data_IF_074054422557
#
_entry.id   IF_074054422557
#
_cell.length_a   1.000
_cell.length_b   1.000
_cell.length_c   1.000
_cell.angle_alpha   90.00
_cell.angle_beta   90.00
_cell.angle_gamma   90.00
#
_symmetry.space_group_name_H-M   'P 1'
#
loop_
_entity.id
_entity.type
_entity.pdbx_description
1 polymer ?
#
# COMPACT_ATOMS: atom_id res chain seq x y z
N UNK A 1 -58.89 -28.51 -1.85
CA UNK A 1 -57.93 -26.86 -1.72
C UNK A 1 -56.32 -27.64 -2.18
N UNK A 2 -55.86 -27.42 -3.80
CA UNK A 2 -54.77 -27.35 -3.81
C UNK A 2 -54.04 -26.34 -3.93
N UNK A 3 -52.90 -26.56 -3.46
CA UNK A 3 -51.89 -25.42 -3.44
C UNK A 3 -50.56 -25.81 -4.29
N UNK A 4 -50.53 -24.74 -5.41
CA UNK A 4 -49.98 -24.77 -6.70
C UNK A 4 -48.84 -24.31 -6.64
N UNK A 5 -47.97 -24.98 -7.35
CA UNK A 5 -45.93 -25.53 -7.08
C UNK A 5 -45.71 -23.87 -7.49
N UNK A 6 -45.87 -22.83 -7.59
CA UNK A 6 -45.06 -21.61 -7.49
C UNK A 6 -44.83 -20.84 -6.39
N UNK A 7 -44.85 -21.50 -5.20
CA UNK A 7 -45.21 -20.69 -3.39
C UNK A 7 -43.78 -21.18 -3.57
N UNK A 8 -43.21 -22.66 -3.60
CA UNK A 8 -41.74 -22.83 -2.81
C UNK A 8 -40.83 -22.49 -3.93
N UNK A 9 -40.88 -21.43 -4.87
CA UNK A 9 -39.10 -21.15 -5.35
C UNK A 9 -38.62 -19.98 -4.62
N UNK A 10 -39.36 -19.02 -3.67
CA UNK A 10 -38.83 -18.10 -3.39
C UNK A 10 -38.49 -17.83 -2.07
N UNK A 11 -38.54 -19.26 -1.60
CA UNK A 11 -38.17 -19.26 -0.21
C UNK A 11 -36.73 -19.58 0.31
N UNK A 12 -35.93 -20.61 -0.70
CA UNK A 12 -34.94 -20.99 -0.83
C UNK A 12 -33.91 -20.29 -0.85
N UNK A 13 -33.90 -19.29 -1.77
CA UNK A 13 -32.85 -18.38 -2.29
C UNK A 13 -32.13 -17.44 -0.90
N UNK A 14 -33.13 -16.79 -0.28
CA UNK A 14 -33.19 -16.14 0.78
C UNK A 14 -32.59 -16.53 2.11
N UNK A 15 -32.58 -18.43 1.94
CA UNK A 15 -32.05 -18.85 3.34
C UNK A 15 -30.68 -19.12 3.23
N UNK A 16 -29.97 -19.37 1.57
CA UNK A 16 -28.90 -19.90 1.65
C UNK A 16 -27.86 -18.65 1.74
N UNK A 17 -28.38 -16.62 1.81
CA UNK A 17 -27.51 -16.04 1.62
C UNK A 17 -27.10 -15.69 2.99
N UNK A 18 -28.06 -16.04 3.83
CA UNK A 18 -27.64 -15.73 5.10
C UNK A 18 -27.03 -16.68 6.11
N UNK A 19 -26.56 -17.72 5.46
CA UNK A 19 -25.57 -18.53 6.27
C UNK A 19 -24.29 -18.44 6.55
N UNK A 20 -23.86 -17.79 5.32
CA UNK A 20 -22.24 -17.37 4.93
C UNK A 20 -22.00 -16.63 5.96
N UNK A 21 -22.38 -15.19 6.63
CA UNK A 21 -21.72 -14.21 7.07
C UNK A 21 -21.89 -14.38 8.48
N UNK A 22 -22.12 -15.38 9.72
CA UNK A 22 -21.57 -15.31 10.52
C UNK A 22 -20.04 -15.12 10.98
N UNK A 23 -19.68 -13.55 11.45
CA UNK A 23 -18.65 -13.53 12.03
C UNK A 23 -17.78 -14.22 13.20
N UNK A 24 -16.57 -15.46 12.25
CA UNK A 24 -16.13 -16.54 12.95
C UNK A 24 -15.39 -15.75 13.80
N UNK A 25 -15.77 -15.19 15.21
CA UNK A 25 -15.32 -15.00 16.18
C UNK A 25 -15.69 -16.44 17.16
N UNK A 26 -15.37 -17.37 16.74
CA UNK A 26 -14.59 -18.65 18.04
C UNK A 26 -13.83 -18.50 18.21
N UNK A 27 -13.22 -18.20 19.82
CA UNK A 27 -12.52 -18.48 20.64
C UNK A 27 -12.31 -20.19 20.23
N UNK A 28 -11.16 -19.95 19.73
CA UNK A 28 -10.53 -21.70 19.39
C UNK A 28 -9.98 -21.96 20.44
N UNK A 29 -9.84 -22.49 21.41
CA UNK A 29 -9.49 -23.02 22.43
C UNK A 29 -8.63 -24.21 21.85
N UNK A 30 -7.37 -24.22 21.66
CA UNK A 30 -6.56 -24.80 20.66
C UNK A 30 -6.21 -24.67 18.94
N UNK A 31 -6.79 -23.50 18.91
CA UNK A 31 -6.09 -22.92 17.54
C UNK A 31 -3.97 -22.95 17.83
N UNK A 32 -3.50 -23.50 16.66
CA UNK A 32 -2.16 -22.93 16.55
C UNK A 32 -2.02 -20.94 16.78
N UNK A 33 -1.12 -20.67 17.60
CA UNK A 33 -0.91 -19.31 17.89
C UNK A 33 0.35 -19.13 16.88
N UNK A 34 0.48 -17.71 16.52
CA UNK A 34 1.50 -17.89 15.57
C UNK A 34 2.58 -16.42 15.95
N UNK A 35 3.85 -16.79 16.39
CA UNK A 35 4.37 -15.91 16.63
C UNK A 35 5.39 -14.73 16.32
N UNK A 36 4.66 -13.83 16.58
CA UNK A 36 5.08 -12.05 15.29
C UNK A 36 6.06 -11.99 15.74
N UNK A 37 6.88 -10.97 15.11
CA UNK A 37 7.91 -10.05 15.25
C UNK A 37 7.06 -8.34 14.40
N UNK A 38 7.68 -7.64 15.04
CA UNK A 38 6.87 -6.36 14.00
C UNK A 38 8.13 -5.67 14.04
N UNK A 39 8.32 -5.20 12.32
CA UNK A 39 9.94 -4.60 12.19
C UNK A 39 8.96 -3.52 11.90
N UNK A 40 9.79 -1.97 12.25
CA UNK A 40 8.75 -0.60 11.95
C UNK A 40 7.94 -0.41 13.01
N UNK A 41 8.63 0.24 14.58
CA UNK A 41 7.76 -0.08 15.34
C UNK A 41 6.70 1.72 15.87
N UNK A 42 6.89 2.44 14.48
CA UNK A 42 6.18 3.48 14.14
C UNK A 42 4.68 3.57 14.55
N UNK A 43 4.31 4.69 14.46
CA UNK A 43 2.83 4.93 14.64
C UNK A 43 1.77 3.77 13.83
N UNK A 44 2.03 3.49 12.34
CA UNK A 44 1.37 2.85 11.77
C UNK A 44 1.92 1.52 12.02
N UNK A 45 2.82 0.98 12.41
CA UNK A 45 3.30 -0.62 12.51
C UNK A 45 2.87 -0.53 14.07
N UNK A 46 2.74 0.39 14.96
CA UNK A 46 1.87 0.09 15.94
C UNK A 46 0.47 -0.28 15.91
N UNK A 47 -0.06 0.55 15.09
CA UNK A 47 -1.29 0.26 14.76
C UNK A 47 -1.78 -0.85 14.11
N UNK A 48 -1.07 -1.62 12.79
CA UNK A 48 -0.85 -3.10 12.59
C UNK A 48 -0.83 -3.78 13.17
N UNK A 49 0.38 -3.68 14.08
CA UNK A 49 0.09 -4.65 15.57
C UNK A 49 -0.61 -4.83 16.50
N UNK A 50 -1.27 -3.69 16.55
CA UNK A 50 -2.49 -3.72 17.51
C UNK A 50 -3.88 -4.52 17.31
N UNK A 51 -4.39 -4.43 16.02
CA UNK A 51 -5.24 -5.27 15.04
C UNK A 51 -4.90 -6.32 14.99
N UNK A 52 -3.65 -6.99 14.69
CA UNK A 52 -3.27 -8.62 14.69
C UNK A 52 -3.65 -9.09 15.88
N UNK A 53 -2.92 -8.58 17.10
CA UNK A 53 -3.14 -8.67 18.67
C UNK A 53 -4.43 -9.23 18.74
N UNK A 54 -5.35 -7.85 18.32
CA UNK A 54 -7.02 -8.02 18.77
C UNK A 54 -7.60 -9.75 18.29
N UNK A 55 -6.98 -10.31 16.82
CA UNK A 55 -7.06 -11.16 16.39
C UNK A 55 -7.19 -12.54 17.69
N UNK A 56 -6.36 -12.10 18.53
CA UNK A 56 -6.35 -13.50 19.71
C UNK A 56 -5.07 -14.52 19.17
N UNK A 57 -5.24 -14.74 18.15
CA UNK A 57 -4.16 -15.63 17.52
C UNK A 57 -2.75 -15.36 17.14
N UNK A 58 -2.08 -14.10 17.48
CA UNK A 58 -0.66 -14.08 17.78
C UNK A 58 -0.20 -14.15 18.92
N UNK A 59 1.03 -14.33 18.84
CA UNK A 59 1.84 -14.09 20.11
C UNK A 59 3.05 -13.16 19.70
N UNK A 60 3.31 -11.85 19.94
CA UNK A 60 4.41 -11.10 20.06
C UNK A 60 5.42 -11.68 20.76
N UNK A 61 6.57 -12.01 19.81
CA UNK A 61 7.98 -12.18 20.60
C UNK A 61 8.60 -11.04 20.11
N UNK A 62 8.61 -9.88 19.24
CA UNK A 62 9.77 -9.05 19.51
C UNK A 62 9.33 -7.90 18.89
N UNK A 63 9.97 -6.83 18.95
CA UNK A 63 10.01 -5.35 18.24
C UNK A 63 11.16 -5.14 17.81
N UNK A 64 11.37 -4.51 16.36
CA UNK A 64 12.73 -4.24 15.84
C UNK A 64 12.34 -2.54 15.36
N UNK A 65 12.96 -1.76 16.00
CA UNK A 65 13.01 -0.46 15.54
C UNK A 65 14.48 0.44 15.34
N UNK A 66 14.84 1.07 14.48
CA UNK A 66 16.44 1.63 14.57
C UNK A 66 16.58 3.26 15.44
N UNK A 67 15.13 3.25 16.18
CA UNK A 67 14.59 4.42 16.81
C UNK A 67 14.07 4.03 18.14
N UNK A 68 15.07 4.03 19.47
CA UNK A 68 14.98 3.61 20.72
C UNK A 68 13.00 4.82 20.93
N UNK A 69 13.07 5.70 21.10
CA UNK A 69 11.94 5.96 21.07
C UNK A 69 10.25 5.25 20.63
N UNK A 70 10.63 5.48 19.11
CA UNK A 70 9.78 4.38 18.55
C UNK A 70 9.00 2.95 19.37
N UNK A 71 10.24 2.53 19.92
CA UNK A 71 10.18 1.13 20.70
C UNK A 71 9.61 1.11 22.01
N UNK A 72 9.83 2.10 22.63
CA UNK A 72 9.53 2.66 23.57
C UNK A 72 7.33 3.19 23.76
N UNK A 73 7.53 4.02 22.72
CA UNK A 73 6.12 4.10 22.74
C UNK A 73 5.09 3.04 22.07
N UNK A 74 5.92 2.03 21.28
CA UNK A 74 5.20 0.79 20.83
C UNK A 74 4.90 0.09 22.39
N UNK A 75 6.02 -0.10 23.03
CA UNK A 75 5.90 -0.82 24.52
C UNK A 75 5.20 -0.54 25.20
N UNK A 76 4.91 0.95 25.27
CA UNK A 76 4.36 1.80 26.46
C UNK A 76 3.10 1.51 25.59
N UNK A 77 2.02 1.54 24.50
CA UNK A 77 0.84 1.25 24.26
C UNK A 77 0.60 0.09 24.27
N UNK A 78 1.31 -1.17 24.07
CA UNK A 78 1.40 -2.79 24.71
C UNK A 78 1.11 -2.60 26.21
N UNK A 79 1.72 -2.12 26.90
CA UNK A 79 1.75 -1.88 28.16
C UNK A 79 0.19 -1.67 29.00
N UNK A 80 -0.31 -0.74 28.35
CA UNK A 80 -1.58 0.14 28.57
C UNK A 80 -2.56 -1.44 28.15
N UNK A 81 -2.43 -2.24 26.90
CA UNK A 81 -3.26 -2.88 26.45
C UNK A 81 -2.93 -4.71 27.46
N UNK A 82 -2.02 -4.56 28.64
CA UNK A 82 -1.87 -5.56 29.41
C UNK A 82 -1.06 -6.52 28.24
N UNK A 83 -0.21 -6.09 27.34
CA UNK A 83 0.35 -7.23 26.77
C UNK A 83 1.84 -7.29 27.50
N UNK A 84 2.35 -8.48 27.46
CA UNK A 84 4.08 -8.17 27.85
C UNK A 84 4.58 -7.94 26.62
N UNK A 85 6.14 -7.06 27.62
CA UNK A 85 6.66 -6.25 26.72
C UNK A 85 7.70 -6.84 26.12
N UNK A 86 7.82 -7.23 24.71
CA UNK A 86 8.53 -8.33 24.03
C UNK A 86 10.11 -7.95 24.46
N UNK A 87 10.97 -8.70 23.54
CA UNK A 87 12.62 -8.12 23.28
C UNK A 87 12.20 -7.52 22.28
N UNK A 88 13.22 -6.51 22.07
CA UNK A 88 13.94 -5.50 21.44
C UNK A 88 14.90 -5.32 20.57
N UNK A 89 14.81 -5.12 19.12
CA UNK A 89 16.12 -5.50 18.41
C UNK A 89 16.57 -4.19 17.42
N UNK A 90 17.46 -3.80 17.34
CA UNK A 90 17.65 -2.59 16.33
C UNK A 90 18.04 -2.90 14.72
N UNK A 91 18.22 -4.44 14.87
CA UNK A 91 18.59 -4.86 13.47
C UNK A 91 17.86 -5.85 13.12
N UNK A 92 17.33 -6.42 12.21
CA UNK A 92 16.12 -6.61 11.88
C UNK A 92 16.75 -8.38 11.42
N UNK A 93 17.88 -7.98 11.49
CA UNK A 93 18.56 -9.54 10.34
C UNK A 93 18.81 -10.47 11.73
N UNK A 94 19.15 -9.46 12.77
CA UNK A 94 19.51 -10.06 14.70
C UNK A 94 17.87 -10.53 14.57
N UNK A 95 16.94 -9.93 14.48
CA UNK A 95 15.85 -10.24 15.41
C UNK A 95 14.84 -11.18 14.29
N UNK A 96 15.39 -11.43 12.93
CA UNK A 96 14.63 -12.47 12.21
C UNK A 96 15.69 -13.59 12.39
N UNK A 97 16.72 -13.63 12.52
CA UNK A 97 17.54 -15.01 12.98
C UNK A 97 17.14 -15.63 14.15
N UNK A 98 17.13 -14.86 15.14
CA UNK A 98 17.09 -14.89 16.72
C UNK A 98 15.99 -16.06 16.70
N UNK A 99 14.53 -14.63 16.43
CA UNK A 99 13.43 -14.96 16.94
C UNK A 99 12.64 -16.13 16.39
N UNK A 100 13.05 -16.18 14.98
CA UNK A 100 12.80 -16.96 13.35
C UNK A 100 10.97 -17.22 13.69
N UNK A 101 10.28 -16.20 13.47
CA UNK A 101 8.68 -15.91 13.82
C UNK A 101 8.45 -16.61 12.55
N UNK A 102 6.97 -17.02 12.87
CA UNK A 102 6.09 -17.56 11.68
C UNK A 102 5.84 -16.58 11.32
N UNK A 103 5.47 -15.25 11.16
CA UNK A 103 5.17 -14.27 10.81
C UNK A 103 5.57 -12.85 11.18
N UNK A 104 5.98 -11.86 10.05
CA UNK A 104 7.16 -10.72 10.24
C UNK A 104 5.79 -10.11 9.67
N UNK A 105 5.89 -8.48 10.78
CA UNK A 105 5.20 -7.15 10.28
C UNK A 105 6.13 -6.53 10.17
N UNK A 106 6.13 -5.95 8.61
CA UNK A 106 7.20 -5.00 8.06
C UNK A 106 6.15 -3.79 8.01
N UNK A 107 6.31 -2.58 8.67
CA UNK A 107 5.62 -1.21 8.20
C UNK A 107 6.86 -0.06 8.62
N UNK A 108 8.09 -0.11 8.25
CA UNK A 108 9.22 0.25 7.66
C UNK A 108 8.84 1.46 7.02
N UNK A 109 9.78 2.65 7.03
CA UNK A 109 9.94 3.28 5.50
C UNK A 109 9.87 2.60 3.93
N UNK A 110 9.18 3.02 2.99
CA UNK A 110 9.42 2.54 1.55
C UNK A 110 10.90 1.29 1.36
N UNK A 111 11.40 2.72 1.31
CA UNK A 111 13.14 2.18 0.59
C UNK A 111 13.73 0.99 1.93
N UNK A 112 13.09 0.33 2.81
CA UNK A 112 13.80 -0.75 3.37
C UNK A 112 12.47 -1.96 3.27
N UNK A 113 11.46 -1.65 2.39
CA UNK A 113 10.46 -3.03 2.56
C UNK A 113 10.99 -3.97 1.81
N UNK A 114 11.96 -4.16 0.69
CA UNK A 114 12.58 -5.26 -0.37
C UNK A 114 13.44 -6.32 0.71
N UNK A 115 14.19 -5.16 1.63
CA UNK A 115 15.54 -5.92 1.80
C UNK A 115 14.99 -7.21 3.25
N UNK A 116 13.71 -6.19 4.02
CA UNK A 116 13.49 -7.07 4.90
C UNK A 116 12.45 -8.01 5.23
N UNK A 117 11.64 -7.82 3.73
CA UNK A 117 10.72 -8.68 3.75
C UNK A 117 11.16 -10.23 2.77
N UNK A 118 12.33 -9.74 2.02
CA UNK A 118 13.20 -11.05 1.24
C UNK A 118 13.50 -11.48 2.45
N UNK A 119 14.39 -10.61 3.12
CA UNK A 119 14.85 -11.46 4.47
C UNK A 119 14.09 -12.44 5.49
N UNK A 120 12.97 -11.91 5.92
CA UNK A 120 11.82 -12.28 6.48
C UNK A 120 11.74 -13.59 5.71
N UNK A 121 11.29 -13.75 4.41
CA UNK A 121 10.82 -14.92 3.47
C UNK A 121 11.82 -16.05 3.40
N UNK A 122 13.49 -15.75 3.64
CA UNK A 122 14.53 -16.49 3.76
C UNK A 122 14.78 -17.19 4.82
N UNK A 123 14.59 -16.45 5.88
CA UNK A 123 14.43 -16.74 7.09
C UNK A 123 12.98 -18.02 7.58
N UNK A 124 12.48 -17.57 6.56
CA UNK A 124 10.73 -19.11 6.48
C UNK A 124 9.77 -18.17 7.17
N UNK A 125 9.36 -17.12 7.54
CA UNK A 125 8.29 -16.08 7.91
C UNK A 125 7.37 -15.66 6.61
N UNK A 126 6.12 -15.90 7.04
CA UNK A 126 4.96 -15.29 6.29
C UNK A 126 5.23 -13.64 6.82
N UNK A 127 4.61 -12.99 5.35
CA UNK A 127 5.31 -11.23 6.00
C UNK A 127 3.76 -10.99 5.58
N UNK A 128 3.37 -10.18 6.47
CA UNK A 128 2.40 -8.57 6.16
C UNK A 128 3.46 -7.72 5.99
N UNK A 129 3.60 -6.98 4.79
CA UNK A 129 4.40 -6.05 4.32
C UNK A 129 3.74 -4.32 3.76
N UNK A 130 4.20 -3.36 4.48
CA UNK A 130 3.59 -1.98 4.03
C UNK A 130 3.18 -1.44 2.64
N UNK A 131 2.61 -0.66 1.73
CA UNK A 131 2.06 -0.60 0.60
C UNK A 131 3.35 0.97 0.22
N UNK A 132 4.00 1.31 -0.17
CA UNK A 132 4.10 0.40 -1.38
C UNK A 132 5.10 -0.46 -1.03
N UNK A 133 4.99 -1.60 -1.93
CA UNK A 133 5.87 -2.41 -1.83
C UNK A 133 7.46 -2.16 -1.91
N UNK A 134 7.46 -1.49 -2.83
CA UNK A 134 8.90 -1.04 -2.55
C UNK A 134 9.39 0.17 -3.48
N UNK A 135 10.87 0.61 -3.33
CA UNK A 135 11.10 1.87 -3.96
C UNK A 135 11.68 1.77 -5.36
N UNK A 136 11.98 0.85 -6.11
CA UNK A 136 12.19 0.90 -7.56
C UNK A 136 11.36 -0.59 -8.15
N UNK A 137 11.09 -0.41 -8.90
CA UNK A 137 10.08 -1.71 -10.05
C UNK A 137 11.25 -3.17 -10.06
N UNK A 138 12.47 -3.64 -10.20
CA UNK A 138 13.02 -4.20 -9.77
C UNK A 138 13.15 -4.90 -8.33
N UNK A 139 13.55 -3.99 -7.56
CA UNK A 139 13.07 -4.41 -6.10
C UNK A 139 12.01 -5.28 -5.64
N UNK A 140 10.71 -4.65 -6.08
CA UNK A 140 9.11 -5.42 -6.25
C UNK A 140 9.27 -6.49 -7.34
N UNK A 141 9.74 -6.72 -7.97
CA UNK A 141 10.13 -8.06 -8.89
C UNK A 141 10.59 -8.85 -7.94
N UNK A 142 11.98 -8.75 -6.94
CA UNK A 142 13.04 -9.44 -6.81
C UNK A 142 11.98 -9.85 -5.06
N UNK A 143 11.33 -8.81 -4.46
CA UNK A 143 10.29 -9.37 -3.35
C UNK A 143 9.25 -10.89 -4.02
N UNK A 144 8.49 -10.30 -5.15
CA UNK A 144 7.89 -11.56 -5.75
C UNK A 144 8.64 -12.77 -5.74
N UNK A 145 9.68 -12.93 -6.34
CA UNK A 145 10.66 -13.96 -7.03
C UNK A 145 10.84 -14.51 -5.28
N UNK A 146 11.23 -13.65 -4.02
CA UNK A 146 11.39 -14.11 -3.05
C UNK A 146 10.27 -14.94 -2.44
N UNK A 147 9.15 -14.65 -2.47
CA UNK A 147 7.99 -15.21 -1.92
C UNK A 147 7.71 -16.47 -2.42
N UNK A 148 7.75 -16.36 -3.49
CA UNK A 148 8.14 -18.05 -4.62
C UNK A 148 9.09 -19.03 -4.15
N UNK A 149 9.96 -18.36 -4.36
CA UNK A 149 11.08 -19.33 -3.81
C UNK A 149 11.06 -19.76 -2.65
N UNK A 150 10.73 -18.88 -1.52
CA UNK A 150 10.59 -19.64 0.06
C UNK A 150 9.49 -20.28 -0.17
N UNK A 151 9.00 -20.18 -0.54
CA UNK A 151 7.23 -20.36 -0.35
C UNK A 151 6.16 -19.63 0.51
N UNK A 152 6.66 -18.78 0.61
CA UNK A 152 5.69 -17.76 2.03
C UNK A 152 4.70 -17.15 1.48
N UNK A 153 3.80 -17.05 2.14
CA UNK A 153 2.64 -15.91 1.41
C UNK A 153 3.26 -14.70 2.40
N UNK A 154 2.64 -13.78 0.99
CA UNK A 154 2.98 -12.52 1.40
C UNK A 154 1.63 -11.51 1.66
N UNK A 155 0.85 -10.98 2.40
CA UNK A 155 0.37 -10.01 2.25
C UNK A 155 0.84 -8.59 2.27
N UNK A 156 0.06 -7.25 1.51
CA UNK A 156 0.33 -6.23 0.99
C UNK A 156 -0.85 -5.30 1.98
N UNK A 157 -0.28 -4.29 2.36
CA UNK A 157 -0.88 -3.32 2.99
C UNK A 157 -1.63 -2.24 1.93
N UNK A 158 -2.67 -3.20 1.06
CA UNK A 158 -3.40 -2.39 0.41
C UNK A 158 -4.77 -2.61 0.75
N UNK A 159 -5.36 -1.98 1.89
CA UNK A 159 -6.21 -2.75 2.77
C UNK A 159 -7.48 -2.54 2.17
N UNK A 160 -7.65 -1.48 1.41
CA UNK A 160 -9.16 -1.11 0.62
C UNK A 160 -10.21 -2.34 -0.11
N UNK A 161 -8.88 -3.43 -0.32
CA UNK A 161 -9.29 -4.29 -0.96
C UNK A 161 -10.71 -5.38 -0.16
N UNK A 162 -9.88 -5.41 1.39
CA UNK A 162 -10.52 -6.18 2.21
C UNK A 162 -11.85 -5.31 2.30
N UNK A 163 -12.11 -4.19 2.42
CA UNK A 163 -13.24 -3.22 2.80
C UNK A 163 -14.73 -4.35 2.02
N UNK A 164 -15.76 -3.91 2.89
CA UNK A 164 -16.92 -4.43 1.95
C UNK A 164 -17.70 -3.60 0.94
N UNK A 165 -17.56 -2.53 1.15
CA UNK A 165 -18.44 -1.60 0.12
C UNK A 165 -17.08 -1.46 -1.06
N UNK A 166 -15.95 -1.59 -1.04
CA UNK A 166 -15.33 -1.89 -2.32
C UNK A 166 -15.38 -3.47 -2.51
N UNK A 167 -15.61 -4.50 -2.21
CA UNK A 167 -16.02 -5.39 -2.69
C UNK A 167 -17.34 -5.74 -3.22
N UNK A 168 -17.84 -4.60 -2.91
CA UNK A 168 -19.30 -4.36 -3.59
C UNK A 168 -19.41 -3.89 -4.89
N UNK A 169 -18.87 -2.54 -4.92
CA UNK A 169 -18.08 -1.35 -6.15
C UNK A 169 -17.49 -2.47 -6.99
N UNK A 170 -16.83 -3.19 -6.85
CA UNK A 170 -16.35 -4.28 -7.79
C UNK A 170 -17.03 -5.55 -8.35
N UNK A 171 -17.79 -5.75 -7.65
CA UNK A 171 -19.22 -6.74 -8.00
C UNK A 171 -20.44 -5.84 -9.73
N UNK A 172 -20.23 -4.41 -8.92
CA UNK A 172 -21.43 -3.54 -9.54
C UNK A 172 -20.53 -3.44 -10.40
N UNK A 173 -18.98 -3.13 -10.56
CA UNK A 173 -18.38 -2.54 -11.86
C UNK A 173 -18.71 -3.97 -13.25
N UNK A 174 -18.31 -5.09 -12.21
CA UNK A 174 -17.98 -6.32 -13.04
C UNK A 174 -19.45 -7.28 -13.11
N UNK A 175 -20.11 -6.75 -13.20
CA UNK A 175 -21.59 -7.02 -13.82
C UNK A 175 -22.15 -6.17 -15.29
N UNK A 176 -21.32 -5.39 -15.71
CA UNK A 176 -21.34 -5.05 -16.26
C UNK A 176 -22.74 -3.52 -16.62
N UNK A 177 -23.26 -3.27 -15.03
CA UNK A 177 -24.24 -2.03 -15.55
C UNK A 177 -23.01 -0.62 -15.84
N UNK A 178 -22.35 -0.41 -15.64
CA UNK A 178 -21.17 0.51 -16.17
C UNK A 178 -21.26 0.74 -17.58
N UNK A 179 -21.61 -0.20 -18.15
CA UNK A 179 -20.90 -0.68 -19.72
C UNK A 179 -19.72 -0.39 -19.78
N UNK A 180 -18.75 -0.26 -21.12
CA UNK A 180 -17.63 -0.60 -21.67
C UNK A 180 -17.20 1.10 -20.96
N UNK A 181 -15.73 0.67 -20.18
CA UNK A 181 -14.87 1.80 -19.02
C UNK A 181 -13.96 2.58 -20.33
N UNK A 182 -14.36 3.91 -20.45
CA UNK A 182 -13.21 4.77 -21.73
C UNK A 182 -11.84 5.26 -20.74
N UNK A 183 -12.66 5.98 -19.60
CA UNK A 183 -11.35 6.53 -18.83
C UNK A 183 -11.77 6.10 -17.46
N UNK A 184 -10.93 5.96 -16.51
CA UNK A 184 -10.85 6.57 -15.04
C UNK A 184 -9.42 6.89 -14.77
N UNK A 185 -10.01 8.36 -13.68
CA UNK A 185 -9.20 9.34 -12.98
C UNK A 185 -9.52 8.96 -11.86
N UNK A 186 -8.05 9.05 -10.85
CA UNK A 186 -7.69 8.79 -9.72
C UNK A 186 -6.72 9.86 -9.08
N UNK A 187 -7.51 10.39 -8.23
CA UNK A 187 -7.11 12.02 -7.76
C UNK A 187 -7.32 11.86 -6.09
N UNK A 188 -6.21 12.95 -5.73
CA UNK A 188 -5.97 13.46 -4.58
C UNK A 188 -5.87 14.79 -4.27
N UNK A 189 -6.43 15.82 -3.50
CA UNK A 189 -6.26 17.10 -3.42
C UNK A 189 -6.24 17.54 -2.03
N UNK A 190 -4.85 18.05 -1.25
CA UNK A 190 -4.60 18.27 -0.24
C UNK A 190 -4.40 19.81 0.00
N UNK A 191 -4.99 20.68 0.95
CA UNK A 191 -4.22 22.27 1.05
C UNK A 191 -3.03 22.32 1.14
N UNK A 192 -2.09 23.43 1.09
CA UNK A 192 -0.97 23.64 1.33
C UNK A 192 -0.38 24.68 0.50
N UNK A 193 0.91 25.16 0.60
CA UNK A 193 1.73 26.29 0.15
C UNK A 193 2.78 25.94 -0.15
N UNK A 194 3.90 27.52 -0.07
CA UNK A 194 5.40 27.41 -0.27
C UNK A 194 5.60 26.97 0.79
N UNK A 195 6.88 25.54 0.58
CA UNK A 195 7.26 25.44 1.92
C UNK A 195 8.92 25.87 2.21
N UNK A 196 8.94 25.73 3.30
CA UNK A 196 9.99 26.87 4.04
C UNK A 196 10.90 25.51 4.27
N UNK A 197 12.13 26.23 3.97
CA UNK A 197 13.95 25.00 4.39
C UNK A 197 13.67 24.72 5.92
N UNK A 198 13.84 23.57 6.24
CA UNK A 198 13.98 22.88 7.20
C UNK A 198 15.67 23.13 7.90
N UNK A 199 16.31 23.19 8.94
CA UNK A 199 17.75 23.43 9.27
C UNK A 199 17.53 21.97 9.62
N UNK A 200 18.69 21.27 9.01
CA UNK A 200 18.89 20.05 9.14
C UNK A 200 19.57 20.42 11.17
N UNK A 201 19.93 18.97 11.21
CA UNK A 201 20.22 18.89 12.93
C UNK A 201 20.64 17.74 13.26
N UNK A 202 21.42 17.14 14.16
CA UNK A 202 21.75 16.27 14.92
C UNK A 202 20.83 15.40 15.00
N UNK A 203 20.66 14.15 14.73
CA UNK A 203 19.79 12.99 15.07
C UNK A 203 19.54 12.89 16.31
N UNK A 204 18.42 13.08 17.16
CA UNK A 204 18.22 12.82 18.01
C UNK A 204 18.67 11.34 19.16
N UNK A 205 18.84 11.61 20.55
CA UNK A 205 19.29 10.14 21.34
C UNK A 205 18.52 9.34 20.95
N UNK A 206 19.26 8.08 20.50
CA UNK A 206 18.63 7.06 20.27
C UNK A 206 17.92 6.80 19.12
N UNK A 207 18.44 7.49 17.75
CA UNK A 207 17.93 7.38 16.75
C UNK A 207 19.20 6.67 15.77
N UNK A 208 19.27 5.37 15.30
CA UNK A 208 20.45 5.39 14.85
C UNK A 208 20.33 6.14 12.89
N UNK A 209 20.64 6.94 12.93
CA UNK A 209 20.13 8.24 11.45
C UNK A 209 20.93 7.23 10.25
N UNK A 210 21.71 6.62 10.56
CA UNK A 210 22.88 5.96 9.24
C UNK A 210 21.98 4.57 8.63
N UNK A 211 21.85 3.87 9.99
CA UNK A 211 21.01 2.57 9.71
C UNK A 211 19.28 3.08 9.35
N UNK A 212 18.45 4.08 9.88
CA UNK A 212 17.09 4.67 9.45
C UNK A 212 17.49 4.97 7.67
N UNK A 213 18.43 5.49 7.66
CA UNK A 213 18.83 5.97 6.01
C UNK A 213 19.24 4.44 5.28
N UNK A 214 19.73 3.93 5.70
CA UNK A 214 19.99 2.12 5.25
C UNK A 214 20.69 2.14 3.62
N UNK A 215 20.03 1.56 2.70
CA UNK A 215 20.41 1.62 1.29
C UNK A 215 20.04 2.87 0.43
N UNK A 216 19.16 3.91 1.10
CA UNK A 216 19.21 5.26 0.50
C UNK A 216 20.59 6.06 0.59
N UNK A 217 20.22 7.34 -0.04
CA UNK A 217 21.29 8.46 0.23
C UNK A 217 21.19 9.08 1.78
N UNK A 218 22.13 9.14 1.98
CA UNK A 218 22.67 9.59 3.73
C UNK A 218 22.54 11.06 3.63
N UNK A 219 21.17 11.65 3.80
CA UNK A 219 20.59 13.03 3.66
C UNK A 219 21.30 13.21 5.38
N UNK A 220 21.37 14.29 5.77
CA UNK A 220 21.18 15.44 7.07
C UNK A 220 20.12 15.22 7.26
N UNK A 221 19.97 14.88 8.77
CA UNK A 221 18.81 14.72 9.97
C UNK A 221 17.91 15.82 9.61
N UNK A 222 16.43 15.79 9.40
CA UNK A 222 15.97 16.95 9.93
C UNK A 222 14.56 16.35 10.63
N UNK A 223 14.07 16.82 11.31
CA UNK A 223 12.55 16.32 11.45
C UNK A 223 12.57 16.79 12.83
N UNK A 224 10.57 16.98 12.96
CA UNK A 224 10.00 17.06 14.55
C UNK A 224 9.50 15.91 15.57
N UNK A 225 9.70 15.27 16.12
CA UNK A 225 9.42 14.29 16.94
C UNK A 225 7.51 14.40 17.72
N UNK A 226 7.61 15.88 17.71
CA UNK A 226 5.85 16.51 18.49
C UNK A 226 5.56 16.96 17.07
N UNK A 227 5.97 17.30 16.17
CA UNK A 227 5.13 17.68 15.02
C UNK A 227 5.37 16.53 13.54
N UNK A 228 5.36 15.10 14.45
CA UNK A 228 5.35 14.45 12.70
C UNK A 228 5.08 14.46 11.37
N UNK A 229 4.24 15.11 10.87
CA UNK A 229 3.60 15.57 9.62
C UNK A 229 4.44 17.22 9.36
N UNK A 230 5.05 17.91 10.09
CA UNK A 230 5.41 18.97 10.13
C UNK A 230 6.89 19.11 9.02
N UNK A 231 6.83 18.06 8.29
CA UNK A 231 7.58 18.57 6.88
C UNK A 231 9.24 18.40 7.30
N UNK A 232 9.84 17.58 7.96
CA UNK A 232 10.97 16.96 7.92
C UNK A 232 10.92 15.62 8.02
N UNK A 233 12.28 14.71 7.35
CA UNK A 233 11.97 13.30 6.91
C UNK A 233 11.84 12.46 7.82
N UNK A 234 11.94 12.83 9.53
CA UNK A 234 11.67 11.66 10.24
C UNK A 234 10.66 12.35 11.45
N UNK A 235 9.78 11.63 11.55
CA UNK A 235 9.08 10.11 11.49
C UNK A 235 8.14 10.03 10.75
N UNK A 236 7.72 11.05 10.12
CA UNK A 236 6.38 10.64 9.12
C UNK A 236 6.64 11.43 7.50
N UNK A 237 7.50 12.56 7.47
CA UNK A 237 7.43 12.96 6.29
C UNK A 237 8.12 12.67 5.28
N UNK A 238 9.06 11.42 5.44
CA UNK A 238 10.17 10.68 4.29
C UNK A 238 8.76 10.55 3.03
N UNK A 239 7.68 10.55 3.09
CA UNK A 239 6.84 10.00 1.77
C UNK A 239 7.10 11.13 1.24
N UNK A 240 7.34 12.46 1.62
CA UNK A 240 8.00 13.59 0.53
C UNK A 240 9.33 13.73 -0.01
N UNK A 241 10.26 12.88 0.72
CA UNK A 241 11.45 12.83 0.19
C UNK A 241 11.45 11.52 -0.91
N UNK A 242 12.34 12.07 -1.95
CA UNK A 242 12.36 10.88 -3.33
C UNK A 242 13.31 9.97 -2.79
N UNK A 243 14.25 9.92 -2.10
CA UNK A 243 15.11 9.35 -1.62
C UNK A 243 15.22 7.48 -0.80
N UNK A 244 13.59 8.51 -0.07
CA UNK A 244 13.13 7.17 0.69
C UNK A 244 11.70 6.64 0.98
N UNK A 245 10.94 7.43 -0.40
CA UNK A 245 9.72 6.91 -0.72
C UNK A 245 9.57 7.68 -2.24
N UNK A 246 8.24 7.54 -2.45
CA UNK A 246 7.54 7.71 -3.71
C UNK A 246 6.76 8.79 -4.56
N UNK A 247 6.76 9.74 -3.08
CA UNK A 247 5.89 10.79 -3.34
C UNK A 247 4.63 10.40 -3.33
N UNK A 248 3.43 11.82 -3.33
CA UNK A 248 2.11 11.56 -3.39
C UNK A 248 1.62 10.19 -4.48
N UNK A 249 2.09 10.02 -5.63
CA UNK A 249 1.72 8.91 -6.46
C UNK A 249 2.00 7.52 -6.05
N UNK A 250 2.97 7.40 -5.45
CA UNK A 250 3.48 6.18 -4.56
C UNK A 250 2.47 6.12 -3.30
N UNK A 251 2.76 7.00 -1.97
CA UNK A 251 1.81 7.20 -1.22
C UNK A 251 0.03 6.61 -1.08
N UNK A 252 0.14 7.92 -1.99
CA UNK A 252 -1.54 7.37 -2.20
C UNK A 252 -2.02 6.59 -3.67
N UNK A 253 -1.02 7.15 -4.47
CA UNK A 253 -1.57 6.55 -5.89
C UNK A 253 -1.54 5.04 -6.12
N UNK A 254 -0.92 4.54 -5.22
CA UNK A 254 -0.96 2.94 -4.87
C UNK A 254 -2.20 2.63 -4.40
N UNK A 255 -2.97 3.15 -3.39
CA UNK A 255 -4.39 2.49 -3.08
C UNK A 255 -5.21 2.91 -4.12
N UNK A 256 -5.43 3.74 -5.18
CA UNK A 256 -6.32 4.09 -6.29
C UNK A 256 -5.95 2.80 -7.29
N UNK A 257 -4.54 2.92 -7.96
CA UNK A 257 -4.14 2.14 -8.96
C UNK A 257 -4.29 0.92 -8.35
N UNK A 258 -4.03 0.21 -7.36
CA UNK A 258 -4.08 -0.98 -6.72
C UNK A 258 -6.06 -1.46 -6.99
N UNK A 259 -6.71 -0.40 -6.22
CA UNK A 259 -8.42 -0.97 -6.82
C UNK A 259 -9.06 -0.99 -8.21
N UNK A 260 -7.91 0.42 -9.20
CA UNK A 260 -8.42 0.18 -10.14
C UNK A 260 -8.10 -1.14 -11.08
N UNK A 261 -6.88 -1.84 -11.15
CA UNK A 261 -6.44 -3.20 -11.04
C UNK A 261 -7.47 -4.02 -11.43
N UNK A 262 -7.48 -4.34 -9.44
CA UNK A 262 -8.09 -5.54 -9.16
C UNK A 262 -9.72 -5.54 -9.61
N UNK A 263 -10.24 -3.96 -8.99
CA UNK A 263 -11.60 -4.03 -10.14
C UNK A 263 -12.22 -4.17 -11.58
N UNK A 264 -11.01 -3.84 -12.56
CA UNK A 264 -10.88 -3.84 -13.80
C UNK A 264 -10.33 -5.20 -14.61
N UNK A 265 -9.57 -6.31 -13.52
CA UNK A 265 -9.01 -6.83 -13.81
C UNK A 265 -7.51 -6.41 -15.11
N UNK A 266 -7.49 -5.36 -15.17
CA UNK A 266 -6.42 -4.61 -16.00
C UNK A 266 -4.94 -5.57 -15.28
N UNK A 267 -4.15 -5.47 -16.72
CA UNK A 267 -2.55 -6.33 -15.52
C UNK A 267 -1.77 -5.21 -16.04
N UNK A 268 -1.01 -4.59 -17.15
CA UNK A 268 -0.46 -3.84 -17.11
C UNK A 268 -0.26 -2.74 -18.47
N UNK A 269 -0.15 -1.80 -18.44
CA UNK A 269 -0.03 -0.26 -19.20
C UNK A 269 0.96 -0.88 -20.54
N UNK A 270 1.25 -0.50 -21.53
CA UNK A 270 1.95 -0.49 -22.69
C UNK A 270 2.61 0.80 -22.26
N UNK A 271 2.22 2.19 -21.94
CA UNK A 271 2.66 3.22 -21.99
C UNK A 271 2.52 4.20 -21.00
N UNK A 272 3.11 4.87 -20.28
CA UNK A 272 2.90 5.56 -19.64
C UNK A 272 3.73 7.31 -19.80
N UNK A 273 3.04 8.55 -19.56
CA UNK A 273 3.53 9.82 -19.70
C UNK A 273 2.56 10.56 -18.41
N UNK A 274 3.99 11.13 -17.63
CA UNK A 274 3.47 12.01 -16.26
C UNK A 274 4.28 13.06 -16.70
N UNK A 275 3.70 14.37 -15.72
CA UNK A 275 4.31 15.94 -15.74
C UNK A 275 4.21 16.30 -14.71
N UNK A 276 4.25 16.84 -13.76
CA UNK A 276 4.67 17.84 -12.78
C UNK A 276 5.68 18.31 -12.32
N UNK A 277 5.87 18.72 -11.26
CA UNK A 277 7.05 19.15 -10.29
C UNK A 277 6.27 19.87 -9.59
N UNK A 278 6.79 21.13 -8.81
CA UNK A 278 6.84 22.25 -7.51
C UNK A 278 6.27 23.58 -8.31
N UNK A 279 5.46 23.85 -8.56
CA UNK A 279 4.77 24.82 -9.33
C UNK A 279 4.78 25.94 -8.03
N UNK A 280 4.14 25.23 -6.93
CA UNK A 280 3.94 26.14 -5.76
C UNK A 280 4.79 25.99 -4.76
N UNK A 281 5.63 24.99 -4.02
CA UNK A 281 6.41 24.85 -3.16
C UNK A 281 7.90 25.60 -3.58
N UNK A 282 7.82 25.96 -4.69
CA UNK A 282 9.62 26.07 -5.07
C UNK A 282 10.45 24.70 -5.60
N UNK A 283 11.79 25.22 -6.07
CA UNK A 283 12.28 24.27 -6.21
C UNK A 283 13.00 23.82 -4.91
N UNK A 284 13.35 22.63 -4.67
CA UNK A 284 13.68 21.58 -3.67
C UNK A 284 15.39 22.47 -3.12
N UNK A 285 15.31 22.32 -1.91
CA UNK A 285 16.84 22.53 -1.35
C UNK A 285 17.41 21.66 -0.73
N UNK A 286 18.56 21.16 -0.76
CA UNK A 286 19.38 20.49 -0.12
C UNK A 286 20.89 20.99 0.08
N UNK A 287 20.96 21.75 1.06
CA UNK A 287 22.17 22.15 1.54
C UNK A 287 23.21 21.50 2.91
N UNK A 288 24.08 21.83 3.37
CA UNK A 288 24.66 21.07 4.86
C UNK A 288 23.82 21.81 5.98
N UNK A 289 23.26 22.91 5.48
CA UNK A 289 22.26 23.64 6.50
C UNK A 289 21.04 23.55 6.31
N UNK A 290 20.40 23.34 5.49
CA UNK A 290 19.02 23.26 5.75
C UNK A 290 18.09 22.28 4.47
N UNK A 291 17.31 21.77 4.40
CA UNK A 291 16.54 21.05 3.03
C UNK A 291 14.94 21.14 3.36
N UNK A 292 14.24 21.13 1.83
CA UNK A 292 12.80 21.16 1.67
C UNK A 292 12.49 19.73 1.32
N UNK A 293 11.53 19.26 1.38
CA UNK A 293 11.36 17.91 0.42
C UNK A 293 11.33 18.24 -0.84
N UNK A 294 11.27 16.84 -1.44
CA UNK A 294 12.05 16.90 -3.21
C UNK A 294 10.78 16.12 -3.79
N UNK A 295 9.55 16.00 -3.25
CA UNK A 295 8.67 15.19 -4.64
C UNK A 295 7.76 16.17 -4.31
N UNK A 296 7.01 15.93 -5.67
CA UNK A 296 5.96 16.81 -6.55
C UNK A 296 5.26 17.44 -5.73
N UNK A 297 5.09 18.62 -5.65
CA UNK A 297 3.58 19.30 -5.14
C UNK A 297 2.37 19.11 -6.09
N UNK A 298 2.74 18.43 -7.11
CA UNK A 298 1.52 18.32 -8.67
C UNK A 298 2.18 17.56 -9.57
N UNK A 299 1.53 16.55 -9.91
CA UNK A 299 1.58 15.50 -10.80
C UNK A 299 0.33 14.79 -11.33
N UNK A 300 0.76 14.62 -12.94
CA UNK A 300 -0.59 14.39 -13.22
C UNK A 300 0.04 13.23 -14.38
N UNK A 301 -0.62 11.71 -14.35
CA UNK A 301 0.08 10.87 -14.75
C UNK A 301 -1.03 10.10 -16.04
N UNK A 302 -0.38 9.44 -16.82
CA UNK A 302 -1.75 8.35 -17.97
C UNK A 302 -1.10 7.44 -18.29
N UNK A 303 -1.67 6.03 -18.04
CA UNK A 303 -1.22 5.18 -18.62
C UNK A 303 -2.08 4.52 -19.57
N UNK A 304 -1.83 3.97 -20.90
CA UNK A 304 -2.36 3.52 -21.75
C UNK A 304 -2.14 1.98 -21.55
N UNK A 305 -3.97 1.36 -21.38
CA UNK A 305 -3.51 -0.39 -21.77
C UNK A 305 -4.01 -0.62 -23.47
N UNK A 306 -3.51 -1.90 -23.74
CA UNK A 306 -3.34 -2.13 -25.20
C UNK A 306 -5.20 -2.79 -25.27
N UNK A 307 -6.18 -3.05 -24.39
CA UNK A 307 -6.98 -3.12 -24.80
C UNK A 307 -8.03 -2.91 -23.24
N UNK A 308 -8.31 -1.55 -23.02
CA UNK A 308 -8.88 -1.43 -21.77
C UNK A 308 -8.96 0.34 -22.00
N UNK A 309 -9.16 0.88 -21.13
CA UNK A 309 -9.63 2.08 -20.85
C UNK A 309 -8.13 2.97 -20.75
N UNK A 310 -8.23 4.34 -20.66
CA UNK A 310 -7.25 5.09 -20.06
C UNK A 310 -7.37 5.28 -18.28
N UNK A 311 -6.35 5.03 -18.01
CA UNK A 311 -6.22 5.38 -16.64
C UNK A 311 -5.54 6.32 -16.07
N UNK A 312 -5.95 7.57 -15.73
CA UNK A 312 -5.42 8.68 -15.38
C UNK A 312 -5.27 8.96 -13.45
N UNK A 313 -4.32 9.57 -12.96
CA UNK A 313 -4.13 10.31 -12.00
C UNK A 313 -3.41 11.57 -12.07
N UNK A 314 -4.28 12.84 -11.01
CA UNK A 314 -3.78 13.63 -10.42
C UNK A 314 -3.50 13.86 -9.41
N UNK A 315 -2.51 14.52 -9.00
CA UNK A 315 -2.63 15.20 -7.12
C UNK A 315 -1.71 16.71 -7.44
N UNK A 316 -2.43 17.37 -6.35
CA UNK A 316 -1.87 18.45 -5.80
C UNK A 316 -2.09 18.78 -4.78
N UNK A 317 -1.16 19.43 -3.95
CA UNK A 317 -1.10 19.57 -2.62
C UNK A 317 -1.11 21.15 -2.35
N UNK A 318 -1.88 22.03 -2.93
CA UNK A 318 -2.57 22.96 -2.76
C UNK A 318 -4.04 23.43 -3.46
N UNK A 319 -4.39 24.58 -2.68
CA UNK A 319 -5.94 24.56 -3.42
C UNK A 319 -6.84 23.60 -3.08
N UNK A 320 -6.15 22.41 -2.00
CA UNK A 320 -7.15 21.36 -1.87
C UNK A 320 -8.57 21.84 -1.06
N UNK A 321 -9.45 21.12 -1.21
CA UNK A 321 -10.55 21.50 -0.71
C UNK A 321 -11.63 19.77 -1.21
N UNK A 322 -12.89 20.02 -0.62
CA UNK A 322 -14.15 18.80 -1.08
C UNK A 322 -14.61 19.09 -1.92
N UNK A 323 -14.37 19.37 -2.97
CA UNK A 323 -15.18 19.71 -4.21
C UNK A 323 -15.46 18.65 -4.78
N UNK A 324 -15.14 17.49 -4.87
CA UNK A 324 -15.42 16.06 -5.70
C UNK A 324 -16.05 15.72 -4.63
N UNK A 325 -17.54 16.10 -4.62
CA UNK A 325 -18.40 15.13 -4.01
C UNK A 325 -18.69 14.68 -2.37
N UNK A 326 -17.53 16.01 -1.93
CA UNK A 326 -17.71 16.46 -0.97
C UNK A 326 -16.49 15.50 -0.05
N UNK A 327 -15.62 14.46 -1.20
CA UNK A 327 -14.10 14.32 -0.70
C UNK A 327 -13.23 15.12 -1.16
N UNK A 328 -11.43 14.62 -0.91
CA UNK A 328 -10.47 14.95 -0.99
C UNK A 328 -9.54 14.20 -1.94
N UNK A 329 -9.77 12.77 -1.98
CA UNK A 329 -8.96 11.63 -2.94
C UNK A 329 -10.89 10.74 -2.90
N UNK A 330 -10.32 9.96 -4.20
CA UNK A 330 -11.07 9.18 -4.69
C UNK A 330 -11.10 8.66 -6.69
N UNK A 331 -12.02 7.84 -6.92
CA UNK A 331 -11.76 7.59 -8.44
C UNK A 331 -12.92 7.42 -9.15
N UNK A 332 -13.31 7.59 -10.13
CA UNK A 332 -14.25 7.65 -11.28
C UNK A 332 -13.94 7.21 -12.30
N UNK A 333 -14.86 6.48 -12.72
CA UNK A 333 -14.77 5.11 -14.22
C UNK A 333 -16.02 5.66 -14.83
N UNK A 334 -15.99 6.30 -15.71
CA UNK A 334 -16.45 6.63 -16.88
C UNK A 334 -16.87 5.74 -17.73
N UNK A 335 -17.91 5.22 -17.64
CA UNK A 335 -18.76 4.53 -18.83
C UNK A 335 -19.63 4.56 -19.74
N UNK A 336 -19.92 3.92 -20.95
CA UNK A 336 -21.20 3.88 -21.51
C UNK A 336 -22.70 4.44 -20.76
N UNK A 337 -22.92 3.83 -19.94
CA UNK A 337 -23.78 3.69 -19.11
C UNK A 337 -24.34 4.99 -18.08
N UNK A 338 -23.23 5.40 -18.00
CA UNK A 338 -23.15 6.45 -16.65
C UNK A 338 -21.67 6.67 -16.46
N UNK A 339 -21.26 7.08 -15.01
CA UNK A 339 -20.13 7.40 -14.50
C UNK A 339 -20.37 6.55 -12.46
N UNK A 340 -19.57 5.95 -12.14
CA UNK A 340 -19.12 5.35 -11.15
C UNK A 340 -18.39 6.37 -10.31
N UNK A 341 -18.39 6.75 -8.97
CA UNK A 341 -17.30 7.23 -7.95
C UNK A 341 -17.27 6.61 -6.78
N UNK A 342 -16.29 6.00 -6.69
CA UNK A 342 -15.63 5.22 -5.20
C UNK A 342 -14.70 6.01 -4.80
N UNK A 343 -15.48 6.44 -3.40
CA UNK A 343 -14.49 7.29 -2.22
C UNK A 343 -14.14 6.77 -1.31
N UNK A 344 -13.21 7.47 -0.69
CA UNK A 344 -12.47 6.84 0.48
C UNK A 344 -13.34 6.46 1.71
N UNK A 345 -13.82 7.48 2.17
CA UNK A 345 -15.04 7.34 3.53
C UNK A 345 -16.26 7.77 3.60
N UNK A 346 -16.76 7.71 2.10
CA UNK A 346 -18.02 7.65 1.24
C UNK A 346 -19.22 6.47 0.86
N UNK A 347 -18.00 5.34 1.01
CA UNK A 347 -18.44 4.38 -0.43
C UNK A 347 -18.56 4.77 -1.56
N UNK A 348 -19.67 4.58 -2.17
CA UNK A 348 -19.59 4.75 -3.58
C UNK A 348 -20.88 4.92 -4.15
N UNK A 349 -21.13 5.92 -5.23
CA UNK A 349 -22.26 6.30 -6.10
C UNK A 349 -22.23 5.76 -7.47
N UNK A 350 -22.91 5.17 -7.96
CA UNK A 350 -23.22 5.41 -9.51
C UNK A 350 -24.29 6.47 -10.41
N UNK A 351 -23.78 6.41 -11.13
CA UNK A 351 -25.00 7.81 -11.86
C UNK A 351 -25.10 7.53 -13.24
N UNK A 352 -26.28 7.21 -13.51
CA UNK A 352 -26.65 6.74 -15.18
C UNK A 352 -26.69 7.71 -15.50
N UNK A 353 -26.23 7.62 -16.94
CA UNK A 353 -26.49 8.51 -18.31
C UNK A 353 -27.77 8.88 -18.32
N UNK A 354 -28.63 7.57 -18.68
CA UNK A 354 -30.15 8.08 -18.53
C UNK A 354 -30.36 8.74 -17.26
N UNK A 355 -31.53 9.97 -17.32
CA UNK A 355 -31.70 10.84 -16.45
C UNK A 355 -32.85 10.36 -15.80
N UNK A 356 -33.73 9.07 -16.56
CA UNK A 356 -35.29 8.77 -15.73
C UNK A 356 -34.91 7.77 -14.55
N UNK A 357 -33.62 7.29 -14.59
CA UNK A 357 -32.89 6.80 -13.84
C UNK A 357 -32.31 6.89 -12.24
N UNK A 358 -32.32 6.13 -11.39
CA UNK A 358 -32.27 6.87 -10.13
C UNK A 358 -30.86 6.74 -10.12
N UNK A 359 -30.03 7.70 -8.99
CA UNK A 359 -28.70 7.18 -8.58
C UNK A 359 -28.40 5.73 -7.44
N UNK A 360 -27.73 4.79 -7.78
CA UNK A 360 -27.44 3.83 -6.84
C UNK A 360 -25.99 4.49 -5.95
N UNK A 361 -26.30 3.91 -4.92
CA UNK A 361 -24.92 4.26 -3.74
C UNK A 361 -25.18 3.37 -2.55
N UNK A 362 -23.83 3.12 -2.34
CA UNK A 362 -23.73 2.01 -0.96
C UNK A 362 -22.90 2.70 -0.22
N UNK A 363 -23.19 3.06 1.49
CA UNK A 363 -22.19 3.76 2.21
C UNK A 363 -21.06 3.10 2.39
N UNK A 364 -19.95 3.45 3.09
CA UNK A 364 -18.95 2.78 3.43
C UNK A 364 -19.03 2.19 4.68
N UNK A 365 -18.33 1.04 4.75
CA UNK A 365 -18.47 0.15 6.10
C UNK A 365 -17.05 0.67 6.31
N UNK A 366 -16.33 1.19 7.02
CA UNK A 366 -15.08 1.18 7.78
C UNK A 366 -14.88 0.96 9.03
N UNK A 367 -14.04 0.34 9.18
CA UNK A 367 -13.74 0.15 10.83
C UNK A 367 -12.48 0.69 11.05
N UNK A 368 -12.23 0.26 12.57
CA UNK A 368 -10.88 1.19 12.87
C UNK A 368 -9.26 0.76 13.22
N UNK A 369 -8.34 1.18 13.22
CA UNK A 369 -8.29 2.55 13.13
C UNK A 369 -7.89 2.93 11.92
N UNK A 370 -8.27 4.57 11.75
CA UNK A 370 -8.37 5.50 10.66
C UNK A 370 -9.58 5.46 9.61
N UNK A 371 -10.63 4.42 10.17
CA UNK A 371 -11.51 4.17 9.38
C UNK A 371 -11.03 2.55 8.29
N UNK A 372 -10.16 1.75 8.51
CA UNK A 372 -9.37 1.39 7.67
C UNK A 372 -10.08 -0.32 8.42
N UNK A 373 -10.13 -1.35 6.98
CA UNK A 373 -10.76 -2.88 7.33
C UNK A 373 -9.47 -3.58 7.48
N UNK A 374 -8.41 -3.37 8.23
CA UNK A 374 -7.31 -3.90 8.66
C UNK A 374 -7.72 -5.86 9.35
N UNK A 375 -8.62 -5.30 9.72
CA UNK A 375 -8.96 -6.78 10.94
C UNK A 375 -9.12 -7.95 9.31
N UNK A 376 -10.21 -7.50 8.48
CA UNK A 376 -10.69 -8.14 7.38
C UNK A 376 -9.37 -8.62 6.95
N UNK A 377 -8.31 -7.64 6.71
CA UNK A 377 -7.17 -8.16 5.92
C UNK A 377 -6.41 -8.89 6.58
N UNK A 378 -6.46 -9.03 8.09
CA UNK A 378 -5.72 -10.55 8.87
C UNK A 378 -6.40 -11.40 8.54
N UNK A 379 -7.46 -11.21 8.51
CA UNK A 379 -8.40 -12.69 8.49
C UNK A 379 -7.92 -13.36 7.26
N UNK A 380 -7.93 -13.00 6.71
CA UNK A 380 -8.04 -13.18 4.89
C UNK A 380 -6.15 -13.56 5.12
N UNK A 381 -5.48 -12.88 5.68
CA UNK A 381 -4.07 -13.50 5.35
C UNK A 381 -3.81 -14.96 6.41
N UNK A 382 -4.64 -15.02 6.92
CA UNK A 382 -4.10 -16.36 8.19
C UNK A 382 -5.28 -17.56 7.71
N UNK A 383 -6.09 -16.71 6.84
CA UNK A 383 -6.61 -18.25 5.82
C UNK A 383 -5.95 -18.55 4.89
N UNK A 384 -4.95 -17.34 4.55
CA UNK A 384 -3.76 -18.08 2.88
C UNK A 384 -3.16 -18.53 3.73
N UNK A 385 -2.54 -18.53 4.56
CA UNK A 385 -1.58 -18.85 5.26
C UNK A 385 -2.03 -20.46 5.57
N UNK A 386 -3.54 -20.71 6.26
CA UNK A 386 -3.58 -22.15 6.19
C UNK A 386 -4.27 -22.93 5.35
N UNK A 387 -4.68 -22.42 4.07
CA UNK A 387 -5.24 -23.32 2.63
C UNK A 387 -3.99 -22.88 1.99
N UNK A 388 -2.72 -22.01 1.86
CA UNK A 388 -1.82 -22.24 0.77
C UNK A 388 -2.21 -21.38 -0.60
N UNK A 389 -3.75 -20.79 -0.67
CA UNK A 389 -3.79 -19.85 -1.18
C UNK A 389 -3.22 -18.40 -1.21
N UNK A 390 -3.52 -17.96 -2.47
CA UNK A 390 -3.03 -16.21 -2.47
C UNK A 390 -3.82 -15.82 -1.45
N UNK A 391 -3.50 -14.28 -0.88
CA UNK A 391 -4.05 -13.78 0.18
C UNK A 391 -4.81 -12.43 -1.22
N UNK A 392 -5.79 -11.85 -0.36
CA UNK A 392 -6.51 -11.09 -1.52
C UNK A 392 -5.39 -10.06 -1.79
N UNK A 393 -4.56 -9.43 -1.08
CA UNK A 393 -3.51 -8.26 -1.47
C UNK A 393 -2.38 -9.13 -1.72
N UNK A 394 -2.40 -9.78 -2.88
CA UNK A 394 -0.99 -10.43 -3.03
C UNK A 394 -0.01 -9.53 -3.40
N UNK A 395 1.27 -10.53 -3.50
CA UNK A 395 2.73 -9.24 -3.66
C UNK A 395 2.33 -9.31 -5.43
N UNK A 396 2.14 -9.97 -5.79
CA UNK A 396 2.33 -9.70 -7.42
C UNK A 396 1.01 -9.08 -7.58
N UNK A 397 -0.05 -8.36 -7.49
CA UNK A 397 -0.97 -7.85 -7.90
C UNK A 397 -0.66 -6.37 -7.24
N UNK A 398 0.20 -5.95 -5.90
CA UNK A 398 0.72 -5.09 -5.48
C UNK A 398 2.15 -4.78 -6.24
N UNK A 399 2.92 -5.56 -6.80
CA UNK A 399 4.17 -5.25 -7.49
C UNK A 399 3.45 -4.36 -8.88
N UNK A 400 2.59 -4.64 -10.03
CA UNK A 400 1.63 -4.48 -10.85
C UNK A 400 1.10 -2.93 -10.46
N UNK A 401 0.58 -2.63 -9.28
CA UNK A 401 0.33 -1.25 -9.13
C UNK A 401 1.54 -0.77 -8.48
N UNK A 402 1.96 -1.09 -8.20
CA UNK A 402 3.54 -0.06 -7.86
C UNK A 402 4.02 0.09 -9.13
N UNK A 403 4.41 -0.92 -9.55
CA UNK A 403 5.42 -0.38 -10.89
C UNK A 403 4.09 0.67 -11.95
N UNK A 404 3.13 0.65 -11.61
CA UNK A 404 2.17 1.95 -12.72
C UNK A 404 2.60 3.83 -11.68
N UNK A 405 2.52 3.42 -10.43
CA UNK A 405 3.47 4.51 -9.67
C UNK A 405 4.80 4.85 -10.47
N UNK A 406 5.99 3.93 -10.43
CA UNK A 406 6.81 4.12 -10.38
C UNK A 406 7.63 4.55 -11.97
N UNK A 407 6.41 4.04 -12.94
CA UNK A 407 6.65 4.44 -14.11
C UNK A 407 6.16 5.62 -14.33
N UNK A 408 5.05 6.23 -13.68
CA UNK A 408 4.45 7.66 -13.74
C UNK A 408 5.89 8.51 -12.77
N UNK A 409 6.43 8.32 -12.21
CA UNK A 409 7.73 8.83 -11.82
C UNK A 409 8.50 8.67 -12.60
N UNK A 410 9.31 7.59 -13.65
CA UNK A 410 9.78 7.74 -14.45
C UNK A 410 9.99 8.73 -15.75
N UNK A 411 8.51 8.32 -16.10
CA UNK A 411 8.16 9.68 -16.72
C UNK A 411 8.12 11.10 -16.42
N UNK A 412 7.86 10.92 -15.51
CA UNK A 412 7.86 12.73 -14.99
C UNK A 412 9.46 12.69 -15.19
N UNK A 413 10.43 12.12 -14.61
CA UNK A 413 12.20 12.49 -14.45
C UNK A 413 12.25 12.62 -15.23
N UNK A 414 11.94 11.82 -16.48
CA UNK A 414 12.36 12.15 -18.01
C UNK A 414 12.42 12.93 -18.51
N UNK A 415 10.89 13.56 -18.54
CA UNK A 415 9.97 14.67 -19.10
C UNK A 415 9.32 13.99 -20.25
N UNK A 416 9.15 12.52 -20.82
CA UNK A 416 8.98 11.80 -22.08
C UNK A 416 7.99 10.53 -21.88
N UNK A 417 7.18 10.24 -22.28
CA UNK A 417 6.71 9.32 -22.81
C UNK A 417 7.75 7.54 -22.27
N UNK A 418 7.53 6.78 -21.86
CA UNK A 418 7.59 5.65 -21.68
C UNK A 418 6.74 4.73 -22.11
N UNK A 419 7.53 3.59 -22.94
CA UNK A 419 7.33 2.04 -23.03
C UNK A 419 6.67 1.17 -22.03
N UNK A 420 6.14 0.41 -21.80
CA UNK A 420 6.59 -0.89 -20.92
C UNK A 420 6.33 -2.01 -21.63
N UNK A 421 7.41 -2.95 -21.41
CA UNK A 421 7.14 -4.30 -21.97
C UNK A 421 6.94 -5.30 -20.98
N UNK A 422 6.25 -5.62 -20.46
CA UNK A 422 6.09 -6.38 -18.92
C UNK A 422 6.44 -7.81 -19.04
N UNK A 423 6.23 -8.24 -19.93
CA UNK A 423 6.83 -9.74 -19.57
C UNK A 423 8.70 -9.36 -19.35
N UNK A 424 9.19 -8.57 -19.93
CA UNK A 424 10.41 -8.19 -19.67
C UNK A 424 10.87 -7.49 -18.12
N UNK A 425 10.04 -6.52 -18.20
CA UNK A 425 10.14 -5.71 -17.12
C UNK A 425 11.20 -4.43 -17.58
N UNK A 426 11.14 -4.03 -19.01
CA UNK A 426 11.88 -3.23 -19.37
C UNK A 426 11.33 -2.15 -20.17
N UNK A 427 11.51 -0.86 -20.30
CA UNK A 427 11.11 -0.11 -21.16
C UNK A 427 11.76 -0.10 -22.94
N UNK A 428 12.48 -0.45 -22.89
CA UNK A 428 13.31 -0.73 -24.42
C UNK A 428 14.32 0.57 -24.36
N UNK A 429 13.76 1.48 -23.44
CA UNK A 429 15.13 2.82 -23.45
C UNK A 429 16.13 2.95 -22.08
N UNK A 430 17.71 2.62 -22.92
CA UNK A 430 18.10 2.35 -21.70
C UNK A 430 18.04 3.36 -20.35
N UNK A 431 17.67 4.86 -21.05
CA UNK A 431 18.32 5.55 -19.78
C UNK A 431 16.86 5.47 -18.76
N UNK A 432 15.43 4.90 -18.95
CA UNK A 432 14.47 4.36 -18.22
C UNK A 432 14.85 3.16 -17.86
N UNK A 433 15.44 2.30 -18.24
CA UNK A 433 15.76 1.17 -17.77
C UNK A 433 17.16 1.41 -16.28
N UNK A 434 17.36 2.55 -16.47
CA UNK A 434 18.65 2.89 -15.52
C UNK A 434 17.85 3.18 -14.49
N UNK A 435 16.27 3.87 -14.37
CA UNK A 435 15.79 4.17 -13.54
C UNK A 435 15.07 2.82 -12.69
N UNK A 436 14.75 1.86 -13.32
CA UNK A 436 14.09 0.47 -12.67
C UNK A 436 14.76 0.14 -11.30
N UNK A 437 15.81 0.54 -11.53
CA UNK A 437 17.03 0.19 -10.02
C UNK A 437 17.25 1.39 -9.26
N UNK A 438 18.33 1.06 -8.40
CA UNK A 438 19.03 2.33 -7.83
C UNK A 438 20.64 1.54 -7.48
N UNK A 439 21.69 2.31 -7.13
CA UNK A 439 22.60 2.49 -6.85
C UNK A 439 22.57 2.19 -4.96
N UNK A 440 22.46 1.41 -3.53
CA UNK A 440 22.59 1.04 -2.59
C UNK A 440 23.82 1.39 -2.13
N UNK A 441 23.32 2.61 -1.04
CA UNK A 441 25.13 2.72 -0.26
C UNK A 441 25.15 1.94 0.72
N UNK A 442 26.97 2.30 0.85
CA UNK A 442 27.74 1.21 1.99
C UNK A 442 27.97 0.19 1.67
N UNK A 443 27.11 -0.68 2.86
CA UNK A 443 27.54 -2.79 2.74
C UNK A 443 25.96 -3.57 1.67
N UNK A 444 25.05 -2.31 1.74
CA UNK A 444 23.79 -2.71 1.53
C UNK A 444 23.66 -3.39 0.12
N UNK A 445 23.34 -4.80 -0.72
CA UNK A 445 23.32 -5.06 -1.71
C UNK A 445 21.94 -5.03 -2.35
N UNK A 446 22.12 -4.72 -3.66
CA UNK A 446 20.70 -4.48 -4.68
C UNK A 446 19.99 -5.99 -4.20
N UNK A 447 18.57 -6.16 -3.78
CA UNK A 447 18.08 -7.51 -4.29
C UNK A 447 18.07 -8.07 -5.48
N UNK A 448 18.73 -8.99 -5.92
CA UNK A 448 18.78 -10.08 -6.78
C UNK A 448 18.10 -11.37 -6.38
N UNK A 449 16.60 -11.28 -6.76
CA UNK A 449 16.18 -13.10 -6.34
C UNK A 449 15.81 -14.01 -8.33
N UNK A 450 16.49 -14.78 -8.66
CA UNK A 450 16.05 -15.14 -10.19
C UNK A 450 14.62 -15.70 -10.00
N UNK A 451 13.88 -15.61 -10.72
CA UNK A 451 12.41 -16.49 -10.23
C UNK A 451 12.49 -18.05 -9.98
N UNK A 452 11.79 -18.65 -9.57
CA UNK A 452 11.80 -19.83 -9.24
C UNK A 452 11.33 -21.13 -10.17
N UNK A 453 12.24 -22.01 -10.16
CA UNK A 453 12.03 -22.95 -11.52
C UNK A 453 10.78 -23.92 -11.51
N UNK A 454 9.48 -23.19 -10.30
CA UNK A 454 8.57 -23.82 -10.95
C UNK A 454 7.25 -22.69 -11.24
N UNK A 455 8.01 -21.50 -11.49
CA UNK A 455 7.03 -20.70 -12.47
C UNK A 455 7.08 -20.31 -13.95
N UNK A 456 7.34 -21.46 -14.36
CA UNK A 456 7.80 -22.15 -15.99
C UNK A 456 6.50 -22.78 -16.16
N UNK A 457 5.30 -22.96 -15.98
CA UNK A 457 4.41 -24.14 -16.56
C UNK A 457 3.13 -22.92 -16.53
#
# INVERSE_FOLDING_TARGET
MTLTRRAFSHVSLAAMIAAGRAPFIAKAQGARRFRVVLIGAGWWGTNILNVALDTGVYDLAALCDVDERMLARCSENLAKRGVTVPKRYKDFRECLATEKPDIALVATPDHWHALIMIEACRQGAHVYVEKPISHTILEGRAMVNAAAKYGRVVQVGTHRRASPHNQSAREFIRSGKLGEIGLIRCFITYGGGSEKPRRNSEPPKGLDWDFWCGPAPLRPHCGDFDSPWGGGIHPRGFRNFMDYANGQLGDWGIHWLDQVLWITDLKHPVSCYSTGGRPIRGPAILTDEEQTSDGPDMQVATWRFADGPTVTWEHRLFAGNPHEKGENVGVYFYGQKGVFHLAWTQGWSFHPSNRKESVIQEAAALNQPDGQNIKELFADFLEAIRTGCKPLCDIEGAHRATTLCLLGNISMKLGRSVMWESEKETTGDPEADKLLRRTYRGEWQYPVVPPSEQTVS
#
